data_IF_860610187135
#
_entry.id   IF_860610187135
#
_cell.length_a   1.000
_cell.length_b   1.000
_cell.length_c   1.000
_cell.angle_alpha   90.00
_cell.angle_beta   90.00
_cell.angle_gamma   90.00
#
_symmetry.space_group_name_H-M   'P 1'
#
loop_
_entity.id
_entity.type
_entity.pdbx_description
1 polymer ?
#
# COMPACT_ATOMS: atom_id res chain seq x y z
N UNK A 1 -18.31 23.88 3.07
CA UNK A 1 -17.23 23.16 2.92
C UNK A 1 -15.98 23.82 3.19
N UNK A 2 -15.22 23.67 4.45
CA UNK A 2 -13.75 23.76 4.29
C UNK A 2 -12.75 23.69 3.91
N UNK A 3 -11.92 24.52 3.01
CA UNK A 3 -11.02 24.43 1.93
C UNK A 3 -9.33 22.80 2.21
N UNK A 4 -9.39 22.65 3.90
CA UNK A 4 -8.67 22.02 4.55
C UNK A 4 -9.31 20.77 4.35
N UNK A 5 -10.79 20.53 5.23
CA UNK A 5 -11.39 19.45 4.93
C UNK A 5 -11.48 18.78 3.65
N UNK A 6 -11.62 19.44 2.49
CA UNK A 6 -11.75 18.75 1.12
C UNK A 6 -10.38 18.65 0.70
N UNK A 7 -9.59 19.16 1.23
CA UNK A 7 -7.87 18.45 0.53
C UNK A 7 -7.62 17.39 1.49
N UNK A 8 -7.80 17.43 2.60
CA UNK A 8 -7.65 16.05 3.24
C UNK A 8 -8.58 14.83 2.86
N UNK A 9 -10.01 15.28 2.65
CA UNK A 9 -10.95 14.02 2.02
C UNK A 9 -10.48 13.74 0.53
N UNK A 10 -9.65 14.27 -0.62
CA UNK A 10 -9.42 13.97 -1.48
C UNK A 10 -7.79 13.16 -1.11
N UNK A 11 -7.11 14.15 0.03
CA UNK A 11 -6.08 12.45 -0.05
C UNK A 11 -5.78 11.53 0.94
N UNK A 12 -7.21 11.42 1.55
CA UNK A 12 -7.73 9.80 1.92
C UNK A 12 -8.25 8.86 0.51
N UNK A 13 -8.93 9.39 -0.35
CA UNK A 13 -8.74 8.82 -1.61
C UNK A 13 -8.02 8.39 -2.05
N UNK A 14 -6.75 9.17 -2.44
CA UNK A 14 -5.78 8.74 -2.94
C UNK A 14 -4.83 7.46 -1.73
N UNK A 15 -4.84 7.43 -1.14
CA UNK A 15 -3.99 6.71 -0.24
C UNK A 15 -4.76 5.37 -0.10
N UNK A 16 -6.14 5.98 -0.10
CA UNK A 16 -6.81 4.17 -0.05
C UNK A 16 -6.63 3.90 -1.59
N UNK A 17 -6.62 4.12 -2.76
CA UNK A 17 -6.48 3.80 -4.41
C UNK A 17 -4.76 3.18 -3.89
N UNK A 18 -3.98 3.79 -3.53
CA UNK A 18 -2.67 3.26 -3.31
C UNK A 18 -2.75 2.50 -2.48
N UNK A 19 -3.57 2.09 -1.57
CA UNK A 19 -3.27 0.69 -0.36
C UNK A 19 -3.94 -0.34 -1.21
N UNK A 20 -4.82 -0.29 -2.21
CA UNK A 20 -5.56 -1.28 -3.51
C UNK A 20 -4.30 -1.92 -4.30
N UNK A 21 -3.66 -1.11 -5.21
CA UNK A 21 -2.53 -0.91 -5.88
C UNK A 21 -1.42 -1.82 -5.45
N UNK A 22 -1.05 -1.79 -4.29
CA UNK A 22 -0.32 -2.63 -3.20
C UNK A 22 -0.57 -3.09 -3.06
N UNK A 23 -1.73 -3.93 -2.39
CA UNK A 23 -2.39 -5.42 -1.92
C UNK A 23 -2.53 -5.86 -3.38
N UNK A 24 -2.95 -5.48 -4.36
CA UNK A 24 -3.08 -6.17 -5.64
C UNK A 24 -1.30 -6.20 -6.23
N UNK A 25 -0.53 -5.54 -5.86
CA UNK A 25 1.14 -5.64 -6.27
C UNK A 25 1.14 -7.21 -5.39
N UNK A 26 1.23 -7.38 -4.15
CA UNK A 26 1.53 -8.06 -3.67
C UNK A 26 1.11 -9.50 -3.55
N UNK A 27 -0.42 -9.59 -4.25
CA UNK A 27 -0.78 -10.82 -4.59
C UNK A 27 -0.50 -11.49 -5.95
N UNK A 28 0.09 -10.22 -6.81
CA UNK A 28 0.87 -10.72 -8.08
C UNK A 28 2.12 -10.93 -7.83
N UNK A 29 2.78 -10.95 -7.01
CA UNK A 29 4.24 -11.34 -6.22
C UNK A 29 4.20 -12.84 -5.94
N UNK A 30 2.99 -12.77 -4.89
CA UNK A 30 3.03 -13.91 -4.35
C UNK A 30 2.80 -15.33 -5.67
N UNK A 31 1.72 -14.74 -6.56
CA UNK A 31 1.52 -15.37 -8.05
C UNK A 31 2.81 -16.06 -8.56
N UNK A 32 3.47 -14.67 -8.39
CA UNK A 32 4.90 -14.74 -9.48
C UNK A 32 6.00 -16.19 -8.53
N UNK A 33 6.02 -15.93 -6.86
CA UNK A 33 6.54 -16.70 -6.36
C UNK A 33 6.59 -18.03 -7.00
N UNK A 34 4.73 -18.14 -6.53
CA UNK A 34 3.99 -19.97 -6.68
C UNK A 34 4.63 -20.76 -8.11
N UNK A 35 4.51 -19.85 -9.34
CA UNK A 35 5.24 -19.97 -10.54
C UNK A 35 6.40 -20.30 -10.41
N UNK A 36 7.19 -19.28 -9.67
CA UNK A 36 8.94 -19.90 -10.04
C UNK A 36 9.38 -20.97 -9.41
N UNK A 37 8.84 -21.17 -7.87
CA UNK A 37 8.87 -22.29 -7.05
C UNK A 37 8.61 -23.52 -7.77
N UNK A 38 6.99 -23.57 -8.69
CA UNK A 38 6.88 -24.74 -9.00
C UNK A 38 7.30 -24.84 -10.25
N UNK A 39 8.30 -24.11 -10.87
CA UNK A 39 8.99 -24.40 -12.26
C UNK A 39 10.49 -24.55 -12.67
N UNK A 40 10.98 -23.50 -12.15
CA UNK A 40 12.74 -23.75 -12.77
C UNK A 40 13.21 -23.40 -11.37
N UNK A 41 12.90 -23.07 -10.30
CA UNK A 41 13.07 -22.36 -8.97
C UNK A 41 14.44 -21.86 -8.73
N UNK A 42 14.49 -20.70 -9.42
CA UNK A 42 15.64 -19.47 -10.22
C UNK A 42 15.72 -19.18 -8.30
N UNK A 43 16.96 -19.52 -7.85
CA UNK A 43 17.40 -19.10 -6.54
C UNK A 43 17.89 -17.15 -6.64
N UNK A 44 18.14 -16.56 -7.62
CA UNK A 44 18.47 -15.74 -7.76
C UNK A 44 17.03 -14.66 -8.06
N UNK A 45 16.00 -15.56 -8.87
CA UNK A 45 14.72 -14.64 -9.02
C UNK A 45 13.58 -14.96 -8.00
N UNK A 46 13.93 -15.88 -7.21
CA UNK A 46 13.26 -16.12 -5.90
C UNK A 46 13.50 -15.11 -4.62
N UNK A 47 14.86 -14.63 -4.97
CA UNK A 47 15.60 -13.46 -3.72
C UNK A 47 14.75 -12.04 -4.43
N UNK A 48 15.14 -11.63 -5.99
CA UNK A 48 14.21 -10.42 -6.54
C UNK A 48 12.87 -10.36 -5.71
N UNK A 49 12.27 -11.26 -6.10
CA UNK A 49 10.70 -11.33 -5.86
C UNK A 49 10.53 -11.25 -4.10
N UNK A 50 11.07 -12.06 -3.97
CA UNK A 50 11.21 -11.79 -2.12
C UNK A 50 11.65 -10.30 -1.75
N UNK A 51 12.44 -9.92 -2.19
CA UNK A 51 12.90 -8.20 -2.05
C UNK A 51 11.75 -7.65 -2.12
N UNK A 52 11.39 -7.66 -3.56
CA UNK A 52 10.01 -6.68 -4.26
C UNK A 52 8.63 -6.77 -2.61
N UNK A 53 8.19 -7.97 -2.95
CA UNK A 53 7.48 -8.32 -1.77
C UNK A 53 7.85 -7.07 -0.17
N UNK A 54 9.07 -7.59 0.50
CA UNK A 54 9.01 -7.18 1.39
C UNK A 54 9.47 -5.10 1.12
N UNK A 55 9.53 -4.87 -0.34
CA UNK A 55 9.36 -3.42 -0.23
C UNK A 55 7.95 -2.68 -0.47
N UNK A 56 7.16 -3.27 -1.21
CA UNK A 56 5.76 -3.26 -1.58
C UNK A 56 5.06 -2.94 0.28
N UNK A 57 5.30 -4.18 0.48
CA UNK A 57 4.81 -4.18 1.49
C UNK A 57 4.92 -3.73 2.91
N UNK A 58 6.56 -2.67 2.81
CA UNK A 58 6.76 -1.61 3.71
C UNK A 58 6.32 -0.06 3.34
N UNK A 59 5.93 0.05 1.99
CA UNK A 59 4.95 1.15 1.04
C UNK A 59 3.31 0.82 1.49
N UNK A 60 3.04 -0.26 1.26
CA UNK A 60 1.86 -0.56 2.32
C UNK A 60 1.70 -0.01 3.80
N UNK A 61 2.72 -0.46 4.17
CA UNK A 61 2.46 -0.54 5.89
C UNK A 61 2.58 1.15 6.53
N UNK A 62 3.26 1.86 5.51
CA UNK A 62 3.49 3.02 5.54
C UNK A 62 2.43 3.73 5.09
N UNK A 63 1.35 3.68 4.14
CA UNK A 63 0.67 4.41 3.47
C UNK A 63 -0.61 4.23 4.41
N UNK A 64 -0.72 3.27 4.87
CA UNK A 64 -1.64 2.91 5.99
C UNK A 64 -1.57 3.65 7.21
N UNK A 65 -0.36 4.13 7.61
CA UNK A 65 -0.03 4.68 8.87
C UNK A 65 -0.30 6.12 8.63
N UNK A 66 0.52 6.85 7.03
CA UNK A 66 -0.17 8.01 7.03
C UNK A 66 -1.85 7.69 6.48
N UNK A 67 -2.63 7.35 6.42
CA UNK A 67 -4.11 7.41 5.48
C UNK A 67 -4.79 7.32 7.49
N UNK A 68 -4.10 6.66 8.60
CA UNK A 68 -4.37 6.78 10.07
C UNK A 68 -4.68 8.02 10.18
N UNK A 69 -3.33 8.43 10.58
CA UNK A 69 -3.00 10.13 10.80
C UNK A 69 -4.11 10.69 10.60
N UNK A 70 -4.17 10.98 8.76
CA UNK A 70 -5.11 11.97 8.07
C UNK A 70 -6.16 11.89 8.75
N UNK A 71 -6.67 10.42 8.38
CA UNK A 71 -7.94 10.70 8.88
C UNK A 71 -8.31 11.07 10.26
N UNK A 72 -7.87 11.02 11.45
CA UNK A 72 -7.62 11.55 12.68
C UNK A 72 -7.47 13.03 12.47
N UNK A 73 -6.71 13.45 11.85
CA UNK A 73 -6.68 14.95 11.64
C UNK A 73 -8.27 15.87 10.78
N UNK A 74 -8.39 15.18 10.27
CA UNK A 74 -9.72 15.16 9.55
C UNK A 74 -10.78 15.26 10.28
N UNK A 75 -11.19 14.50 11.61
CA UNK A 75 -11.86 14.32 12.40
C UNK A 75 -12.10 15.28 13.32
N UNK A 76 -10.51 15.89 13.56
CA UNK A 76 -10.24 16.95 14.92
C UNK A 76 -10.50 18.23 14.12
N UNK A 77 -10.54 18.41 12.62
CA UNK A 77 -11.07 19.50 11.63
C UNK A 77 -12.32 19.68 11.72
N UNK A 78 -13.39 18.40 11.65
CA UNK A 78 -14.39 18.26 11.39
C UNK A 78 -15.19 18.90 13.06
N UNK A 79 -14.75 18.06 14.06
CA UNK A 79 -15.01 19.24 15.17
C UNK A 79 -15.03 20.81 15.83
N UNK A 80 -13.78 21.02 15.77
CA UNK A 80 -13.35 22.65 15.79
C UNK A 80 -14.19 23.10 14.93
#
# INVERSE_FOLDING_TARGET
>A
MDKQVRIKEQSIKRLENDIKAYEKELSEIQQEKEKEEAGKNDCYLLKMIAQRYEETKQALDSTHTILKKTKAELEKIKKA
#
